data_IF_842406031346
#
_entry.id   IF_842406031346
#
_cell.length_a   1.000
_cell.length_b   1.000
_cell.length_c   1.000
_cell.angle_alpha   90.00
_cell.angle_beta   90.00
_cell.angle_gamma   90.00
#
_symmetry.space_group_name_H-M   'P 1'
#
loop_
_entity.id
_entity.type
_entity.pdbx_description
1 polymer ?
#
# COMPACT_ATOMS: atom_id res chain seq x y z
N UNK A 1 -44.62 -8.28 6.88
CA UNK A 1 -44.85 -7.21 8.41
C UNK A 1 -44.29 -6.05 8.15
N UNK A 2 -45.03 -4.84 8.57
CA UNK A 2 -45.04 -3.19 8.91
C UNK A 2 -43.56 -3.19 8.99
N UNK A 3 -42.66 -2.49 8.70
CA UNK A 3 -41.30 -1.57 8.94
C UNK A 3 -41.42 -1.26 10.39
N UNK A 4 -40.71 -1.33 10.86
CA UNK A 4 -40.60 -0.55 12.31
C UNK A 4 -40.26 0.76 11.81
N UNK A 5 -40.47 2.23 13.11
CA UNK A 5 -40.97 3.38 12.75
C UNK A 5 -38.95 3.65 13.00
N UNK A 6 -37.99 4.40 12.45
CA UNK A 6 -36.70 4.14 12.50
C UNK A 6 -35.89 5.25 13.58
N UNK A 7 -36.93 6.21 14.35
CA UNK A 7 -36.33 6.65 15.83
C UNK A 7 -36.42 5.69 16.50
N UNK A 8 -37.39 4.80 17.03
CA UNK A 8 -37.42 3.74 17.80
C UNK A 8 -37.00 2.72 17.31
N UNK A 9 -36.64 2.26 16.28
CA UNK A 9 -35.20 1.59 15.95
C UNK A 9 -34.15 2.29 16.21
N UNK A 10 -33.48 3.22 16.24
CA UNK A 10 -32.50 3.94 16.69
C UNK A 10 -32.61 4.63 18.22
N UNK A 11 -34.08 4.34 18.55
CA UNK A 11 -33.60 4.34 20.68
C UNK A 11 -33.52 5.82 20.61
N UNK A 12 -34.17 6.99 19.37
CA UNK A 12 -33.98 8.17 19.80
C UNK A 12 -35.79 8.90 19.61
N UNK A 13 -35.42 10.27 20.04
CA UNK A 13 -36.94 10.96 19.96
C UNK A 13 -36.86 11.59 18.09
N UNK A 14 -37.95 11.72 18.03
CA UNK A 14 -38.09 12.37 16.93
C UNK A 14 -37.84 13.78 16.75
N UNK A 15 -37.56 14.49 17.24
CA UNK A 15 -36.63 15.81 17.44
C UNK A 15 -35.15 15.41 17.77
N UNK A 16 -34.36 14.18 17.81
CA UNK A 16 -32.84 14.08 17.75
C UNK A 16 -32.65 15.14 16.86
N UNK A 17 -30.86 15.38 17.68
CA UNK A 17 -29.99 16.41 16.57
C UNK A 17 -29.07 15.25 16.12
N UNK A 18 -28.97 15.38 15.04
CA UNK A 18 -27.58 14.76 14.18
C UNK A 18 -26.68 13.84 15.24
N UNK A 19 -25.92 14.75 15.68
CA UNK A 19 -25.18 14.39 16.95
C UNK A 19 -25.58 13.13 17.86
N UNK A 20 -27.01 13.24 18.42
CA UNK A 20 -27.68 12.20 18.84
C UNK A 20 -28.15 11.01 18.20
N UNK A 21 -28.33 11.05 16.89
CA UNK A 21 -28.71 10.51 15.87
C UNK A 21 -27.43 9.55 15.70
N UNK A 22 -26.16 10.05 15.38
CA UNK A 22 -24.82 9.76 15.25
C UNK A 22 -24.58 8.65 16.10
N UNK A 23 -24.55 8.98 17.73
CA UNK A 23 -24.10 8.73 18.99
C UNK A 23 -25.14 6.76 18.83
N UNK A 24 -26.37 7.17 18.86
CA UNK A 24 -27.23 5.95 18.85
C UNK A 24 -26.64 5.05 18.19
N UNK A 25 -26.97 4.98 16.73
CA UNK A 25 -26.12 4.36 15.70
C UNK A 25 -25.15 3.76 15.88
N UNK A 26 -23.95 4.64 15.99
CA UNK A 26 -22.57 3.86 16.62
C UNK A 26 -22.64 2.83 17.68
N UNK A 27 -23.71 3.19 18.69
CA UNK A 27 -23.95 2.33 20.03
C UNK A 27 -24.80 1.19 19.69
N UNK A 28 -25.53 0.77 18.58
CA UNK A 28 -26.01 -0.21 17.96
C UNK A 28 -25.10 -0.95 16.80
N UNK A 29 -24.63 -0.26 16.29
CA UNK A 29 -23.49 -0.51 15.37
C UNK A 29 -22.17 -1.76 16.12
N UNK A 30 -21.71 -1.36 17.09
CA UNK A 30 -21.00 -1.71 17.77
C UNK A 30 -21.43 -2.80 18.79
N UNK A 31 -22.99 -3.09 19.34
CA UNK A 31 -23.14 -4.31 20.11
C UNK A 31 -23.91 -4.97 18.89
N UNK A 32 -24.60 -4.89 17.79
CA UNK A 32 -24.68 -5.92 16.51
C UNK A 32 -23.78 -5.95 15.54
N UNK A 33 -21.93 -5.83 15.89
CA UNK A 33 -21.42 -5.84 14.83
C UNK A 33 -21.36 -7.55 14.57
N UNK A 34 -21.11 -8.02 13.06
CA UNK A 34 -21.39 -9.44 12.42
C UNK A 34 -19.85 -9.89 12.85
N UNK A 35 -18.75 -9.14 13.72
CA UNK A 35 -17.37 -9.60 13.56
C UNK A 35 -17.93 -9.97 15.19
N UNK A 36 -18.69 -9.60 15.94
CA UNK A 36 -18.89 -9.61 17.08
C UNK A 36 -19.79 -10.75 17.91
N UNK A 37 -20.81 -11.06 16.88
CA UNK A 37 -22.00 -11.82 16.83
C UNK A 37 -21.96 -12.59 15.66
N UNK A 38 -21.23 -13.68 15.06
CA UNK A 38 -20.68 -14.32 13.93
C UNK A 38 -22.48 -15.36 13.91
N UNK A 39 -22.80 -15.82 14.65
CA UNK A 39 -23.74 -16.87 14.08
C UNK A 39 -25.11 -16.26 14.54
N UNK A 40 -25.35 -14.75 14.75
CA UNK A 40 -26.66 -14.63 15.18
C UNK A 40 -27.34 -13.65 14.35
N UNK A 41 -28.28 -14.51 13.19
CA UNK A 41 -28.99 -13.89 12.45
C UNK A 41 -29.87 -12.58 12.77
N UNK A 42 -30.18 -12.56 14.07
CA UNK A 42 -31.50 -11.81 14.71
C UNK A 42 -30.26 -10.52 14.68
N UNK A 43 -28.96 -10.56 15.21
CA UNK A 43 -27.91 -9.21 15.31
C UNK A 43 -27.74 -8.81 13.91
N UNK A 44 -27.78 -9.37 12.97
CA UNK A 44 -27.56 -9.30 11.28
C UNK A 44 -28.67 -8.62 11.00
N UNK A 45 -29.87 -9.00 11.68
CA UNK A 45 -31.32 -8.19 10.89
C UNK A 45 -31.14 -7.02 11.82
N UNK A 46 -30.90 -6.69 13.01
CA UNK A 46 -30.89 -5.86 14.02
C UNK A 46 -29.89 -4.58 13.70
N UNK A 47 -28.89 -5.25 12.96
CA UNK A 47 -27.43 -4.54 12.90
C UNK A 47 -27.99 -3.61 10.71
N UNK A 48 -28.77 -4.49 10.29
CA UNK A 48 -29.68 -3.70 8.92
C UNK A 48 -30.37 -2.75 9.10
N UNK A 49 -31.70 -3.37 10.17
CA UNK A 49 -31.91 -1.96 10.45
C UNK A 49 -31.60 -0.84 10.74
N UNK A 50 -30.81 -0.95 11.71
CA UNK A 50 -30.70 0.55 12.54
C UNK A 50 -28.97 0.91 11.36
N UNK A 51 -28.40 0.61 10.44
CA UNK A 51 -27.84 0.75 9.56
C UNK A 51 -29.21 1.45 8.37
N UNK A 52 -30.02 1.11 7.79
CA UNK A 52 -31.13 1.58 6.73
C UNK A 52 -31.62 2.76 7.92
N UNK A 53 -32.10 2.82 9.27
CA UNK A 53 -32.64 4.04 10.04
C UNK A 53 -31.37 5.10 9.91
N UNK A 54 -30.58 4.92 10.33
CA UNK A 54 -29.30 5.84 10.51
C UNK A 54 -28.68 6.88 8.85
N UNK A 55 -29.00 5.49 7.62
CA UNK A 55 -28.89 6.16 6.41
C UNK A 55 -30.19 7.82 5.67
N UNK A 56 -31.62 6.85 6.44
CA UNK A 56 -32.35 8.01 6.25
C UNK A 56 -32.87 9.04 7.29
N UNK A 57 -32.18 9.20 8.18
CA UNK A 57 -32.29 10.26 9.10
C UNK A 57 -31.11 10.80 9.35
N UNK A 58 -29.77 10.37 8.93
CA UNK A 58 -29.29 11.03 9.11
C UNK A 58 -28.99 11.80 7.80
N UNK A 59 -29.79 12.49 6.59
CA UNK A 59 -29.76 13.33 5.80
C UNK A 59 -30.79 14.15 6.45
N UNK A 60 -30.46 14.99 5.63
CA UNK A 60 -31.55 16.05 6.37
C UNK A 60 -32.88 16.15 4.86
N UNK A 61 -32.96 15.91 3.80
CA UNK A 61 -33.99 15.73 2.87
C UNK A 61 -34.30 14.06 2.87
N UNK A 62 -33.51 13.42 3.39
CA UNK A 62 -34.06 12.07 3.58
C UNK A 62 -35.35 11.74 4.71
N UNK A 63 -34.63 12.59 5.85
CA UNK A 63 -35.18 12.93 7.31
C UNK A 63 -36.38 13.86 6.93
N UNK A 64 -36.46 14.81 6.45
CA UNK A 64 -37.95 15.44 5.81
C UNK A 64 -38.84 14.63 5.02
N UNK A 65 -37.80 14.14 4.23
CA UNK A 65 -39.28 12.99 3.56
C UNK A 65 -39.70 11.79 4.03
N UNK A 66 -39.13 11.44 5.18
CA UNK A 66 -39.97 10.25 6.25
C UNK A 66 -40.55 10.81 7.18
N UNK A 67 -40.47 12.27 7.80
CA UNK A 67 -41.48 12.54 8.54
C UNK A 67 -42.65 13.02 8.29
N UNK A 68 -42.62 13.39 6.80
CA UNK A 68 -43.71 13.45 5.58
C UNK A 68 -44.94 12.16 5.66
N UNK A 69 -43.87 11.51 5.22
CA UNK A 69 -44.43 10.22 4.33
C UNK A 69 -44.13 9.11 4.84
N UNK A 70 -43.57 8.89 6.01
CA UNK A 70 -43.25 7.89 6.48
C UNK A 70 -42.48 7.00 5.79
N UNK A 71 -42.14 5.64 5.73
CA UNK A 71 -41.50 4.69 4.72
C UNK A 71 -41.83 4.63 3.21
N UNK A 72 -42.85 5.00 3.46
CA UNK A 72 -43.14 5.78 1.76
C UNK A 72 -42.34 6.63 1.01
N UNK A 73 -42.03 7.45 1.58
CA UNK A 73 -41.47 9.02 1.29
C UNK A 73 -40.01 8.46 1.19
N UNK A 74 -39.53 7.16 1.33
CA UNK A 74 -37.95 6.39 1.25
C UNK A 74 -38.07 5.41 0.68
N UNK A 75 -39.06 4.78 0.49
CA UNK A 75 -38.93 3.60 -0.30
C UNK A 75 -38.84 4.05 -1.73
N UNK A 76 -37.57 3.26 -2.34
CA UNK A 76 -37.32 3.55 -3.81
C UNK A 76 -38.34 2.65 -4.72
N UNK A 77 -39.36 2.03 -4.19
CA UNK A 77 -40.06 0.80 -4.67
C UNK A 77 -41.57 1.44 -5.00
N UNK A 78 -41.68 2.43 -4.08
CA UNK A 78 -42.87 3.55 -4.24
C UNK A 78 -42.98 4.84 -5.36
N UNK A 79 -41.77 4.93 -5.65
CA UNK A 79 -42.08 6.18 -6.85
C UNK A 79 -42.50 5.61 -7.94
N UNK A 80 -42.95 4.42 -8.38
CA UNK A 80 -43.34 3.68 -9.30
C UNK A 80 -45.27 3.81 -10.06
N UNK A 81 -45.39 3.95 -8.66
CA UNK A 81 -47.00 3.46 -9.02
C UNK A 81 -48.13 5.04 -7.97
N UNK A 82 -48.20 5.97 -8.79
CA UNK A 82 -49.35 6.88 -8.66
C UNK A 82 -48.91 8.06 -8.95
N UNK A 83 -49.75 8.71 -9.78
CA UNK A 83 -50.07 10.09 -9.51
C UNK A 83 -49.44 11.01 -10.34
N UNK A 84 -50.11 11.72 -11.50
CA UNK A 84 -49.54 12.89 -12.10
C UNK A 84 -49.84 13.98 -11.25
N UNK A 85 -48.64 14.87 -10.81
CA UNK A 85 -49.48 16.41 -10.39
C UNK A 85 -47.80 16.63 -9.65
N UNK A 86 -47.09 17.42 -10.54
CA UNK A 86 -46.28 18.74 -9.75
C UNK A 86 -44.84 17.74 -8.69
N UNK A 87 -43.87 18.48 -9.55
CA UNK A 87 -42.11 18.20 -9.08
C UNK A 87 -41.51 17.57 -9.88
N UNK A 88 -40.81 17.11 -11.16
CA UNK A 88 -40.04 16.43 -11.68
C UNK A 88 -38.32 17.44 -11.14
N UNK A 89 -38.36 16.97 -9.93
CA UNK A 89 -36.79 17.39 -9.83
C UNK A 89 -36.32 16.32 -8.63
N UNK A 90 -37.06 15.61 -7.68
CA UNK A 90 -36.83 14.74 -7.30
C UNK A 90 -36.09 13.37 -6.89
N UNK A 91 -36.47 12.90 -8.51
CA UNK A 91 -36.81 11.57 -8.92
C UNK A 91 -35.30 11.55 -9.52
N UNK A 92 -34.69 12.31 -10.34
CA UNK A 92 -33.51 12.75 -11.47
C UNK A 92 -32.28 12.78 -9.94
N UNK A 93 -32.67 13.39 -9.23
CA UNK A 93 -31.74 13.53 -8.18
C UNK A 93 -31.32 12.35 -6.78
N UNK A 94 -32.24 11.83 -6.65
CA UNK A 94 -32.65 10.19 -5.95
C UNK A 94 -31.86 9.09 -6.97
N UNK A 95 -32.04 9.33 -8.02
CA UNK A 95 -31.33 8.02 -9.35
C UNK A 95 -30.29 8.42 -9.43
N UNK A 96 -29.42 9.29 -9.48
CA UNK A 96 -28.24 9.12 -9.75
C UNK A 96 -27.61 8.95 -8.34
N UNK A 97 -27.90 9.16 -7.65
CA UNK A 97 -26.95 8.96 -6.02
C UNK A 97 -27.44 7.40 -5.22
N UNK A 98 -28.10 6.82 -5.78
CA UNK A 98 -28.48 5.40 -5.09
C UNK A 98 -27.74 4.66 -6.26
N UNK A 99 -27.47 4.83 -7.67
CA UNK A 99 -27.25 4.02 -8.82
C UNK A 99 -25.44 4.44 -8.83
N UNK A 100 -25.21 5.50 -7.94
CA UNK A 100 -23.31 5.48 -7.89
C UNK A 100 -23.29 4.02 -6.60
N UNK A 101 -24.19 4.74 -5.42
CA UNK A 101 -23.48 3.54 -3.94
C UNK A 101 -23.62 2.42 -3.99
N UNK A 102 -24.81 2.17 -4.67
CA UNK A 102 -25.46 0.26 -4.66
C UNK A 102 -25.38 -0.26 -6.14
N UNK A 103 -25.37 0.56 -6.76
CA UNK A 103 -25.10 -0.59 -8.08
C UNK A 103 -23.73 -0.59 -8.76
N UNK A 104 -23.15 -1.59 -8.06
CA UNK A 104 -21.83 -2.11 -9.06
C UNK A 104 -21.94 -2.66 -10.47
N UNK A 105 -21.49 -1.72 -11.46
CA UNK A 105 -21.57 -1.71 -12.44
C UNK A 105 -22.58 -1.13 -13.26
N UNK A 106 -23.16 -0.27 -14.38
CA UNK A 106 -23.27 0.36 -15.04
C UNK A 106 -24.95 0.73 -14.98
N UNK A 107 -24.78 2.37 -15.29
CA UNK A 107 -26.53 2.92 -15.03
C UNK A 107 -25.79 4.71 -16.04
N UNK A 108 -25.93 4.72 -17.05
CA UNK A 108 -25.96 5.96 -18.16
C UNK A 108 -26.47 6.53 -17.53
N UNK A 109 -26.51 7.91 -17.46
CA UNK A 109 -26.67 9.26 -16.98
C UNK A 109 -26.29 9.83 -18.89
N UNK A 110 -27.32 9.70 -20.08
CA UNK A 110 -27.20 10.40 -20.95
C UNK A 110 -26.67 11.72 -20.94
N UNK A 111 -25.56 11.70 -20.87
CA UNK A 111 -24.88 12.75 -21.42
C UNK A 111 -24.23 12.92 -23.03
N UNK A 112 -24.35 13.84 -23.64
CA UNK A 112 -24.31 13.87 -25.47
C UNK A 112 -23.28 13.49 -25.31
N UNK A 113 -22.98 12.84 -26.86
CA UNK A 113 -21.91 11.89 -26.80
C UNK A 113 -20.51 13.12 -27.74
N UNK A 114 -19.81 13.37 -26.29
CA UNK A 114 -18.48 13.63 -26.46
C UNK A 114 -17.50 12.22 -26.46
N UNK A 115 -16.11 12.28 -26.70
CA UNK A 115 -15.23 11.16 -26.14
C UNK A 115 -14.93 10.99 -24.78
N UNK A 116 -15.37 10.15 -24.68
CA UNK A 116 -14.98 9.40 -23.17
C UNK A 116 -13.71 9.78 -22.76
N UNK A 117 -13.58 10.67 -21.59
CA UNK A 117 -12.11 11.15 -20.89
C UNK A 117 -11.23 10.16 -19.79
N UNK A 118 -10.36 9.93 -20.38
CA UNK A 118 -9.81 8.62 -19.33
C UNK A 118 -8.41 9.41 -19.22
N UNK A 119 -8.60 8.93 -17.61
CA UNK A 119 -6.98 9.20 -17.26
C UNK A 119 -5.77 8.21 -17.16
N UNK A 120 -5.20 8.69 -17.73
CA UNK A 120 -3.04 7.99 -17.69
C UNK A 120 -3.36 6.92 -17.01
N UNK A 121 -2.68 5.70 -17.44
CA UNK A 121 -2.12 4.73 -16.73
C UNK A 121 -0.99 4.85 -15.41
N UNK A 122 -1.00 4.53 -14.77
CA UNK A 122 0.14 4.67 -13.47
C UNK A 122 1.31 3.90 -13.62
N UNK A 123 2.27 4.10 -14.15
CA UNK A 123 3.38 4.13 -13.95
C UNK A 123 4.22 3.49 -12.78
N UNK A 124 5.32 1.90 -12.95
CA UNK A 124 5.87 1.90 -11.71
C UNK A 124 7.27 1.96 -12.03
N UNK A 125 8.44 2.27 -11.25
CA UNK A 125 9.99 2.06 -11.36
C UNK A 125 10.54 1.78 -10.13
N UNK A 126 11.28 0.57 -10.82
CA UNK A 126 12.00 -0.02 -9.38
C UNK A 126 13.26 0.24 -9.23
N UNK A 127 13.78 1.19 -8.05
CA UNK A 127 14.72 1.88 -7.86
C UNK A 127 15.88 0.95 -6.62
N UNK A 128 16.79 0.55 -7.43
CA UNK A 128 17.73 -0.39 -6.53
C UNK A 128 18.61 0.96 -5.77
N UNK A 129 18.78 0.43 -4.63
CA UNK A 129 19.54 1.48 -3.56
C UNK A 129 20.70 0.83 -2.67
N UNK A 130 21.90 1.43 -2.13
CA UNK A 130 22.38 0.75 -0.82
C UNK A 130 21.94 0.96 0.13
N UNK A 131 22.63 0.51 1.30
CA UNK A 131 22.00 1.02 3.16
C UNK A 131 22.28 1.74 3.70
N UNK A 132 23.56 2.72 2.61
CA UNK A 132 24.03 4.00 3.49
C UNK A 132 23.02 5.04 2.62
N UNK A 133 22.57 4.71 1.32
CA UNK A 133 21.73 5.66 0.69
C UNK A 133 20.55 5.46 0.98
N UNK A 134 20.05 4.35 1.46
CA UNK A 134 18.79 3.96 2.36
C UNK A 134 18.60 5.31 3.46
N UNK A 135 19.58 4.88 4.55
CA UNK A 135 19.74 5.55 5.76
C UNK A 135 20.02 6.59 5.68
N UNK A 136 20.95 7.74 4.96
CA UNK A 136 21.65 8.83 4.85
C UNK A 136 20.13 9.37 3.68
N UNK A 137 19.32 9.03 2.98
CA UNK A 137 18.29 9.74 1.74
C UNK A 137 19.21 10.10 0.82
N UNK A 138 18.92 10.60 -0.16
CA UNK A 138 19.64 11.14 -1.00
C UNK A 138 18.58 11.68 -2.47
N UNK A 139 18.82 12.74 -3.31
CA UNK A 139 18.19 13.11 -4.66
C UNK A 139 18.63 12.38 -5.64
N UNK A 140 17.77 12.15 -6.63
CA UNK A 140 18.56 10.80 -7.69
C UNK A 140 17.77 11.61 -8.96
N UNK A 141 18.30 11.39 -9.79
CA UNK A 141 17.57 11.51 -11.52
C UNK A 141 16.84 10.07 -11.85
N UNK A 142 15.39 9.87 -12.01
CA UNK A 142 15.44 8.67 -12.78
C UNK A 142 15.00 8.86 -14.43
N UNK A 143 15.07 7.64 -15.01
CA UNK A 143 14.47 7.77 -16.75
C UNK A 143 13.93 6.88 -16.71
N UNK A 144 12.35 7.08 -16.94
CA UNK A 144 11.08 6.80 -16.87
C UNK A 144 10.45 6.89 -18.42
N UNK A 145 10.52 5.52 -19.12
CA UNK A 145 9.84 5.23 -20.28
C UNK A 145 8.23 5.63 -20.61
N UNK A 146 8.34 6.87 -21.18
CA UNK A 146 6.87 7.42 -20.51
C UNK A 146 6.20 7.49 -22.34
N UNK A 147 4.84 7.70 -22.48
CA UNK A 147 4.34 8.49 -23.59
C UNK A 147 4.03 9.67 -23.40
N UNK A 148 4.62 10.56 -24.30
CA UNK A 148 4.21 12.01 -24.46
C UNK A 148 3.59 12.71 -25.21
N UNK A 149 2.90 13.60 -25.75
CA UNK A 149 1.63 13.94 -26.47
C UNK A 149 2.72 14.46 -27.91
N UNK A 150 2.43 13.86 -28.81
CA UNK A 150 3.79 14.19 -30.13
C UNK A 150 3.73 15.49 -30.20
N UNK A 151 4.72 16.28 -30.11
CA UNK A 151 5.27 17.91 -30.42
C UNK A 151 4.70 18.55 -32.29
N UNK A 152 4.34 16.96 -33.25
CA UNK A 152 4.31 17.93 -34.06
C UNK A 152 2.27 17.92 -34.07
N UNK A 153 1.70 17.10 -33.46
CA UNK A 153 0.28 17.13 -33.60
C UNK A 153 -0.51 17.59 -32.57
N UNK A 154 0.54 17.85 -31.45
CA UNK A 154 -0.39 18.13 -30.14
C UNK A 154 -0.90 17.46 -29.23
N UNK A 155 -0.56 15.94 -30.06
CA UNK A 155 -1.73 14.93 -29.40
C UNK A 155 -3.19 14.59 -30.16
N UNK A 156 -3.83 15.10 -31.25
CA UNK A 156 -4.35 14.84 -32.63
C UNK A 156 -4.55 13.71 -33.06
N UNK A 157 -3.46 13.22 -33.17
CA UNK A 157 -2.90 12.53 -34.66
C UNK A 157 -3.07 12.62 -35.71
N UNK A 158 -3.41 13.73 -36.19
CA UNK A 158 -4.04 14.29 -37.36
C UNK A 158 -2.66 15.34 -37.95
N UNK A 159 -2.16 15.35 -39.54
CA UNK A 159 -1.19 16.07 -39.94
C UNK A 159 -1.56 17.35 -39.79
N UNK A 160 -0.62 18.20 -39.52
CA UNK A 160 -0.58 19.94 -39.46
C UNK A 160 -1.51 19.98 -40.65
N UNK A 161 -2.31 21.06 -39.94
CA UNK A 161 -3.18 22.06 -41.24
C UNK A 161 -4.63 20.58 -41.09
N UNK A 162 -4.62 19.71 -40.91
CA UNK A 162 -5.81 19.05 -40.95
C UNK A 162 -6.45 18.73 -39.29
N UNK A 163 -7.74 18.42 -39.19
CA UNK A 163 -8.01 17.96 -37.87
C UNK A 163 -9.03 16.78 -37.83
N UNK A 164 -9.00 16.00 -36.88
CA UNK A 164 -9.44 14.81 -36.98
C UNK A 164 -11.20 14.96 -36.90
N UNK A 165 -11.58 14.09 -37.53
CA UNK A 165 -13.35 14.08 -37.45
C UNK A 165 -13.99 13.16 -36.86
N UNK A 166 -15.64 13.64 -36.60
CA UNK A 166 -16.36 12.60 -36.10
C UNK A 166 -16.36 11.60 -36.48
N UNK A 167 -15.86 10.28 -35.49
CA UNK A 167 -16.24 9.52 -36.37
C UNK A 167 -17.58 8.47 -36.86
N UNK A 168 -17.70 8.26 -37.96
CA UNK A 168 -19.26 8.41 -39.11
C UNK A 168 -20.00 7.12 -38.29
N UNK A 169 -18.99 5.99 -37.81
CA UNK A 169 -19.71 4.88 -37.61
C UNK A 169 -20.37 4.63 -36.42
N UNK A 170 -19.62 5.75 -35.16
CA UNK A 170 -20.27 5.67 -33.93
C UNK A 170 -20.50 7.04 -33.32
N UNK A 171 -20.30 8.02 -34.35
CA UNK A 171 -20.73 8.82 -33.97
C UNK A 171 -20.14 10.30 -32.82
N UNK A 172 -19.16 9.47 -32.43
CA UNK A 172 -17.91 10.05 -31.40
C UNK A 172 -18.02 9.39 -30.12
N UNK A 173 -18.86 8.46 -30.12
CA UNK A 173 -19.37 7.47 -28.85
C UNK A 173 -17.69 6.51 -28.67
N UNK A 174 -17.27 6.23 -29.60
CA UNK A 174 -16.03 5.35 -29.69
C UNK A 174 -16.67 4.20 -29.32
N UNK A 175 -18.02 3.91 -29.48
CA UNK A 175 -18.33 2.61 -28.74
C UNK A 175 -19.65 2.32 -30.33
N UNK A 176 -19.94 1.01 -30.26
CA UNK A 176 -21.23 0.64 -31.10
C UNK A 176 -22.12 -0.37 -30.42
N UNK A 177 -23.10 -0.18 -30.22
CA UNK A 177 -23.80 -1.56 -30.13
C UNK A 177 -24.75 -2.42 -30.82
N UNK A 178 -23.80 -3.65 -30.62
CA UNK A 178 -24.85 -4.77 -31.65
C UNK A 178 -26.07 -5.50 -30.76
N UNK A 179 -27.25 -5.42 -31.54
CA UNK A 179 -28.22 -6.27 -30.52
C UNK A 179 -28.14 -7.15 -31.41
N UNK A 180 -28.11 -8.84 -30.34
CA UNK A 180 -28.42 -9.74 -30.59
C UNK A 180 -29.45 -10.70 -29.72
N UNK A 181 -30.77 -10.50 -30.49
CA UNK A 181 -31.53 -11.01 -29.75
C UNK A 181 -32.19 -10.17 -29.08
N UNK A 182 -32.55 -10.61 -27.55
CA UNK A 182 -32.87 -9.53 -26.42
C UNK A 182 -31.80 -9.13 -25.67
N UNK A 183 -30.03 -9.56 -26.13
CA UNK A 183 -29.29 -8.97 -25.27
C UNK A 183 -28.42 -7.23 -26.19
N UNK A 184 -28.41 -6.53 -25.82
CA UNK A 184 -27.60 -5.40 -26.45
C UNK A 184 -25.74 -5.39 -26.01
N UNK A 185 -25.21 -5.89 -26.59
CA UNK A 185 -23.52 -5.90 -26.24
C UNK A 185 -23.32 -4.88 -26.91
N UNK A 186 -21.91 -3.75 -26.08
CA UNK A 186 -21.12 -2.37 -26.45
C UNK A 186 -19.66 -3.48 -26.50
N UNK A 187 -19.63 -2.96 -27.73
CA UNK A 187 -18.13 -3.23 -28.95
C UNK A 187 -17.38 -2.13 -29.30
N UNK A 188 -16.21 -2.32 -29.07
CA UNK A 188 -15.49 -0.94 -29.44
C UNK A 188 -15.74 -0.81 -30.64
N UNK A 189 -15.76 0.40 -31.08
CA UNK A 189 -16.02 0.89 -32.34
C UNK A 189 -14.81 0.05 -33.99
N UNK A 190 -15.50 -0.19 -34.58
CA UNK A 190 -14.05 -1.03 -35.51
C UNK A 190 -13.25 0.18 -36.13
N UNK A 191 -14.20 1.06 -36.51
CA UNK A 191 -13.26 2.00 -37.64
C UNK A 191 -12.87 3.19 -36.66
N UNK A 192 -13.01 3.28 -35.45
CA UNK A 192 -12.34 4.49 -34.36
C UNK A 192 -11.49 4.15 -33.72
N UNK A 193 -11.43 2.53 -33.10
CA UNK A 193 -11.03 1.90 -32.56
C UNK A 193 -11.11 2.76 -30.66
N UNK A 194 -12.21 3.30 -30.47
CA UNK A 194 -12.54 3.62 -29.21
C UNK A 194 -12.31 5.37 -29.46
N UNK A 195 -11.50 5.75 -30.32
CA UNK A 195 -10.97 7.31 -29.55
C UNK A 195 -12.35 8.34 -30.22
N UNK A 196 -13.54 8.07 -30.89
CA UNK A 196 -14.79 8.45 -31.09
C UNK A 196 -14.27 9.40 -32.26
N UNK A 197 -13.12 9.42 -33.20
CA UNK A 197 -12.32 10.14 -33.75
C UNK A 197 -11.97 9.41 -34.86
N UNK A 198 -12.44 9.89 -36.07
CA UNK A 198 -11.57 9.66 -37.43
C UNK A 198 -10.31 10.69 -37.85
N UNK A 199 -9.17 9.78 -38.49
CA UNK A 199 -7.79 10.59 -38.71
C UNK A 199 -8.31 10.24 -40.07
N UNK A 200 -8.06 11.35 -41.15
CA UNK A 200 -7.99 10.91 -42.74
C UNK A 200 -6.54 10.81 -42.99
N UNK A 201 -5.76 11.82 -42.71
CA UNK A 201 -4.61 11.75 -43.20
C UNK A 201 -3.52 12.21 -41.55
N UNK A 202 -2.86 11.15 -40.77
CA UNK A 202 -2.05 10.72 -39.89
C UNK A 202 -0.75 11.72 -40.19
N UNK A 203 -0.75 12.09 -38.66
CA UNK A 203 0.82 12.53 -38.20
C UNK A 203 1.90 11.67 -38.69
N UNK A 204 2.93 12.41 -39.56
CA UNK A 204 4.35 11.30 -39.80
C UNK A 204 4.71 10.80 -38.82
N UNK A 205 4.80 11.98 -37.47
CA UNK A 205 5.93 11.73 -36.47
C UNK A 205 5.19 10.51 -35.71
N UNK A 206 4.10 10.58 -35.29
CA UNK A 206 3.09 9.36 -34.46
C UNK A 206 2.53 8.41 -35.48
N UNK A 207 1.90 8.40 -36.58
CA UNK A 207 1.17 7.43 -36.96
C UNK A 207 0.03 7.74 -36.86
N UNK A 208 -0.51 8.14 -36.34
CA UNK A 208 -2.18 9.15 -36.00
C UNK A 208 -2.00 8.78 -34.56
N UNK A 209 -1.52 8.30 -33.76
CA UNK A 209 -1.32 7.80 -32.57
C UNK A 209 -1.71 8.96 -31.51
N UNK A 210 -1.16 10.47 -31.72
CA UNK A 210 -1.21 11.80 -31.26
C UNK A 210 -0.17 11.28 -30.23
N UNK A 211 0.59 10.52 -29.75
CA UNK A 211 1.52 10.34 -28.66
C UNK A 211 3.49 9.88 -29.35
N UNK A 212 4.19 9.78 -28.59
CA UNK A 212 5.31 9.58 -29.18
C UNK A 212 6.44 8.81 -27.41
N UNK A 213 6.50 7.87 -27.64
CA UNK A 213 7.29 7.46 -26.29
C UNK A 213 8.69 7.69 -26.66
N UNK A 214 8.77 8.41 -25.23
CA UNK A 214 10.21 8.98 -24.68
C UNK A 214 10.84 8.67 -23.45
N UNK A 215 11.62 8.85 -23.03
CA UNK A 215 12.38 8.92 -21.69
C UNK A 215 12.12 9.77 -20.57
N UNK A 216 11.86 10.13 -19.94
CA UNK A 216 11.51 11.09 -19.09
C UNK A 216 12.31 11.07 -17.98
N UNK A 217 13.23 12.26 -17.88
CA UNK A 217 14.18 12.43 -16.45
C UNK A 217 13.65 13.11 -15.70
N UNK A 218 13.40 12.34 -14.56
CA UNK A 218 12.49 12.57 -13.02
C UNK A 218 13.69 13.11 -11.70
N UNK A 219 13.49 13.99 -11.37
CA UNK A 219 14.27 14.40 -10.39
C UNK A 219 13.41 13.81 -9.03
N UNK A 220 14.04 12.51 -8.25
CA UNK A 220 13.48 11.69 -7.06
C UNK A 220 14.20 12.35 -5.80
N UNK A 221 13.08 12.14 -4.97
CA UNK A 221 13.66 12.60 -3.42
C UNK A 221 13.59 11.43 -2.61
N UNK A 222 14.63 10.59 -2.07
CA UNK A 222 14.41 10.04 -1.42
C UNK A 222 14.51 10.11 0.20
N UNK A 223 13.41 9.94 1.05
CA UNK A 223 13.81 10.27 2.16
C UNK A 223 14.35 9.11 3.04
N UNK A 224 15.58 10.24 3.92
CA UNK A 224 16.21 9.29 5.30
C UNK A 224 15.47 8.48 5.61
N UNK A 225 16.06 7.14 5.83
CA UNK A 225 15.43 6.08 6.64
C UNK A 225 14.54 5.28 5.63
N UNK A 226 14.34 5.51 4.62
CA UNK A 226 13.72 4.73 3.38
C UNK A 226 13.70 3.09 4.04
N UNK A 227 12.50 2.54 3.55
CA UNK A 227 12.84 1.04 3.86
C UNK A 227 12.72 -0.04 2.32
N UNK A 228 12.88 -1.09 2.40
CA UNK A 228 12.37 -2.26 0.98
C UNK A 228 10.87 -2.19 0.92
N UNK A 229 10.69 -2.14 0.12
CA UNK A 229 9.38 -2.27 -0.57
C UNK A 229 8.76 -0.74 -0.43
N UNK A 230 9.18 0.28 -0.03
CA UNK A 230 8.61 1.44 0.23
C UNK A 230 8.32 1.65 -1.02
N UNK A 231 7.30 2.60 -1.54
CA UNK A 231 6.92 3.40 -2.35
C UNK A 231 6.98 4.67 -2.40
N UNK A 232 7.46 5.22 -3.55
CA UNK A 232 7.20 7.52 -3.47
C UNK A 232 6.65 7.52 -4.62
N UNK A 233 5.48 7.71 -4.11
CA UNK A 233 4.54 8.83 -5.46
C UNK A 233 4.65 10.06 -5.65
N UNK A 234 4.84 10.06 -7.07
CA UNK A 234 5.22 11.40 -7.76
C UNK A 234 3.61 11.56 -8.58
N UNK A 235 3.08 12.83 -8.33
CA UNK A 235 1.96 12.43 -8.75
C UNK A 235 2.18 13.24 -10.16
N UNK A 236 1.02 13.52 -11.39
CA UNK A 236 1.26 13.37 -12.80
C UNK A 236 2.19 13.33 -13.59
N UNK A 237 3.11 11.95 -12.72
CA UNK A 237 4.26 11.83 -13.61
C UNK A 237 4.18 10.29 -14.48
N UNK A 238 2.92 9.56 -14.74
CA UNK A 238 2.32 8.83 -15.00
C UNK A 238 2.49 8.92 -16.84
N UNK A 239 2.11 8.28 -17.63
CA UNK A 239 1.38 8.49 -18.72
C UNK A 239 0.28 9.15 -19.06
N UNK A 240 0.58 10.26 -19.79
CA UNK A 240 -0.59 11.21 -20.08
C UNK A 240 -1.99 10.34 -20.49
N UNK A 241 -3.27 10.93 -20.18
CA UNK A 241 -4.55 10.84 -20.45
C UNK A 241 -4.59 11.01 -21.64
N UNK A 242 -5.78 10.24 -21.95
CA UNK A 242 -6.44 10.12 -23.57
C UNK A 242 -7.98 10.73 -23.31
N UNK A 243 -7.81 11.79 -24.78
CA UNK A 243 -9.46 12.89 -24.92
C UNK A 243 -8.62 14.17 -24.21
N UNK A 244 -8.12 13.99 -23.50
CA UNK A 244 -7.60 15.71 -22.06
C UNK A 244 -7.83 15.31 -21.11
N UNK A 245 -7.89 13.87 -20.24
CA UNK A 245 -7.78 13.03 -19.76
C UNK A 245 -6.32 13.66 -18.69
N UNK A 246 -6.63 13.78 -17.36
CA UNK A 246 -5.46 13.97 -16.49
C UNK A 246 -4.23 12.71 -16.21
N UNK A 247 -2.97 13.10 -16.50
CA UNK A 247 -1.99 11.85 -16.35
C UNK A 247 -2.11 11.44 -15.24
N UNK A 248 -1.63 9.86 -15.47
CA UNK A 248 -1.49 9.09 -14.17
C UNK A 248 -0.25 9.34 -13.01
N UNK A 249 -0.34 8.48 -12.45
CA UNK A 249 1.43 9.16 -11.02
C UNK A 249 2.11 7.59 -11.13
N UNK A 250 3.16 8.10 -11.04
CA UNK A 250 4.58 7.50 -10.88
C UNK A 250 4.94 6.97 -9.66
N UNK A 251 4.93 5.66 -9.44
CA UNK A 251 5.45 5.33 -8.39
C UNK A 251 6.83 4.12 -8.30
N UNK A 252 7.72 4.50 -7.02
CA UNK A 252 9.05 4.72 -7.63
C UNK A 252 9.46 3.87 -6.02
N UNK A 253 9.50 2.40 -6.56
CA UNK A 253 9.54 1.13 -5.93
C UNK A 253 10.71 1.03 -5.34
N UNK A 254 10.97 1.43 -3.94
CA UNK A 254 12.43 1.02 -3.50
C UNK A 254 12.99 -0.31 -3.24
N UNK A 255 14.00 -0.66 -3.80
CA UNK A 255 14.95 -1.97 -3.45
C UNK A 255 16.11 -1.50 -2.56
N UNK A 256 16.44 -2.20 -1.37
CA UNK A 256 17.65 -2.04 -0.88
C UNK A 256 18.60 -3.09 -0.90
N UNK A 257 19.41 -3.39 -1.59
CA UNK A 257 20.71 -3.84 -1.89
C UNK A 257 20.95 -4.78 -0.77
N UNK A 258 21.14 -6.53 -0.54
CA UNK A 258 22.00 -7.17 0.55
C UNK A 258 23.19 -6.24 0.84
N UNK A 259 23.16 -6.13 2.03
CA UNK A 259 24.93 -5.47 2.58
C UNK A 259 25.55 -6.49 3.04
N UNK A 260 27.01 -5.95 2.65
CA UNK A 260 27.60 -7.43 3.03
C UNK A 260 28.22 -7.62 4.70
N UNK A 261 27.83 -6.78 5.40
CA UNK A 261 28.29 -6.99 6.66
C UNK A 261 26.63 -6.64 8.17
N UNK A 262 26.20 -5.38 7.09
CA UNK A 262 24.35 -5.52 7.66
C UNK A 262 23.70 -6.12 7.56
N UNK A 263 22.72 -6.40 8.66
CA UNK A 263 21.35 -6.52 7.83
C UNK A 263 20.38 -5.98 8.92
N UNK A 264 19.34 -5.33 8.07
CA UNK A 264 17.85 -4.52 8.10
C UNK A 264 17.31 -5.10 9.23
N UNK A 265 16.95 -4.84 10.07
CA UNK A 265 15.55 -5.48 10.66
C UNK A 265 14.42 -4.05 11.34
N UNK A 266 13.23 -3.33 10.53
CA UNK A 266 12.74 -2.35 10.69
C UNK A 266 13.72 -0.91 10.90
N UNK A 267 13.90 -0.39 12.39
CA UNK A 267 15.25 0.38 12.60
C UNK A 267 16.47 -0.16 13.22
N UNK A 268 16.27 -1.25 13.34
CA UNK A 268 17.77 -2.06 14.18
C UNK A 268 18.38 -2.50 12.64
N UNK A 269 19.83 -2.86 13.18
CA UNK A 269 20.89 -3.12 12.50
C UNK A 269 21.56 -4.24 13.16
N UNK A 270 21.23 -5.22 12.05
CA UNK A 270 22.30 -6.77 13.25
C UNK A 270 23.56 -6.62 12.07
N UNK A 271 24.57 -6.92 12.62
CA UNK A 271 25.78 -7.51 12.38
C UNK A 271 26.55 -8.89 12.69
N UNK A 272 27.37 -9.79 12.39
CA UNK A 272 27.80 -10.95 13.14
C UNK A 272 29.54 -9.93 13.38
N UNK A 273 29.95 -11.05 14.20
CA UNK A 273 31.13 -9.97 15.26
C UNK A 273 31.98 -11.44 15.11
N UNK A 274 32.65 -11.85 13.74
CA UNK A 274 34.04 -12.56 14.51
C UNK A 274 34.98 -12.25 15.29
N UNK A 275 35.33 -13.17 16.72
CA UNK A 275 35.83 -12.30 17.76
C UNK A 275 37.11 -13.40 17.47
N UNK A 276 37.92 -13.52 17.76
CA UNK A 276 39.37 -14.72 17.95
C UNK A 276 39.20 -15.35 19.47
N UNK A 277 39.23 -16.75 19.53
CA UNK A 277 39.04 -17.19 20.87
C UNK A 277 39.79 -16.81 22.41
N UNK A 278 41.11 -15.92 21.76
CA UNK A 278 41.80 -15.70 23.02
C UNK A 278 41.29 -14.13 23.51
N UNK A 279 40.44 -13.30 22.89
CA UNK A 279 39.45 -12.15 22.86
C UNK A 279 38.84 -12.67 23.49
N UNK A 280 37.92 -13.48 23.33
CA UNK A 280 36.52 -13.97 24.05
C UNK A 280 37.01 -14.52 25.57
N UNK A 281 38.34 -15.37 25.44
CA UNK A 281 38.47 -15.54 26.48
C UNK A 281 39.01 -14.69 27.74
N UNK A 282 39.72 -13.49 27.39
CA UNK A 282 40.66 -12.71 27.78
C UNK A 282 39.89 -11.40 28.29
N UNK A 283 38.65 -11.02 27.12
CA UNK A 283 38.45 -9.85 26.98
C UNK A 283 39.16 -8.82 26.63
N UNK A 284 38.55 -7.90 25.93
CA UNK A 284 39.36 -6.73 25.23
C UNK A 284 38.50 -6.00 24.76
N UNK A 285 39.15 -4.91 23.72
CA UNK A 285 38.01 -3.80 23.12
C UNK A 285 37.96 -3.90 21.44
N UNK A 286 37.21 -3.97 20.98
CA UNK A 286 36.87 -3.77 19.56
C UNK A 286 36.80 -2.81 19.23
N UNK A 287 37.11 -2.80 18.00
CA UNK A 287 36.16 -1.50 17.12
C UNK A 287 35.76 -2.46 16.11
N UNK A 288 33.89 -1.90 15.65
CA UNK A 288 32.96 -2.73 15.02
C UNK A 288 32.11 -1.72 14.33
N UNK A 289 32.71 -1.57 12.53
CA UNK A 289 31.89 -1.03 11.67
C UNK A 289 30.59 -0.34 12.02
N UNK A 290 30.12 0.46 11.46
CA UNK A 290 28.37 1.68 12.11
C UNK A 290 28.28 1.92 10.65
N UNK A 291 27.06 2.60 10.77
CA UNK A 291 26.85 3.32 9.46
C UNK A 291 27.70 4.35 9.92
N UNK A 292 28.13 5.23 10.45
CA UNK A 292 28.28 6.50 10.73
C UNK A 292 29.80 6.48 10.36
N UNK A 293 30.75 5.34 10.46
CA UNK A 293 31.99 5.46 10.94
C UNK A 293 32.12 4.08 12.10
N UNK A 294 32.94 3.90 13.06
CA UNK A 294 33.93 3.06 13.83
C UNK A 294 33.41 3.56 15.24
N UNK A 295 32.72 2.47 15.97
CA UNK A 295 32.71 2.21 17.29
C UNK A 295 33.00 1.35 17.79
N UNK A 296 33.59 1.48 19.20
CA UNK A 296 34.66 0.86 19.99
C UNK A 296 33.43 -0.20 20.76
N UNK A 297 33.67 -1.04 21.80
CA UNK A 297 33.05 -1.84 22.19
C UNK A 297 34.06 -2.71 22.79
N UNK A 298 33.57 -3.03 24.55
CA UNK A 298 34.06 -3.58 25.60
C UNK A 298 33.93 -5.16 25.16
N UNK A 299 34.91 -6.20 24.91
CA UNK A 299 34.34 -7.49 24.87
C UNK A 299 34.97 -8.16 26.22
N UNK A 300 33.80 -8.49 27.65
CA UNK A 300 34.08 -9.12 28.83
C UNK A 300 35.08 -10.17 28.86
N UNK A 301 35.79 -10.75 29.67
CA UNK A 301 35.96 -11.64 29.82
C UNK A 301 35.45 -13.36 29.65
N UNK A 302 35.65 -14.25 28.85
CA UNK A 302 34.54 -15.29 29.17
C UNK A 302 33.33 -15.06 28.10
N UNK A 303 33.44 -14.01 27.00
CA UNK A 303 32.19 -13.82 26.10
C UNK A 303 32.04 -15.16 25.39
N UNK A 304 30.52 -15.93 25.66
CA UNK A 304 30.49 -16.81 24.48
C UNK A 304 29.96 -16.82 22.98
N UNK A 305 30.04 -17.36 22.28
CA UNK A 305 29.75 -17.44 20.99
C UNK A 305 28.00 -17.70 21.00
N UNK A 306 27.20 -16.28 20.15
CA UNK A 306 25.97 -16.05 20.21
C UNK A 306 25.41 -15.23 20.98
N UNK A 307 26.71 -14.16 22.27
CA UNK A 307 26.21 -13.12 22.86
C UNK A 307 26.64 -11.92 22.32
N UNK A 308 25.06 -11.03 22.64
CA UNK A 308 24.87 -9.79 21.25
C UNK A 308 25.21 -8.85 22.11
N UNK A 309 25.89 -7.70 21.68
CA UNK A 309 26.03 -6.80 22.61
C UNK A 309 25.42 -5.52 21.42
N UNK A 310 24.50 -4.96 22.50
CA UNK A 310 23.60 -4.21 21.92
C UNK A 310 24.53 -2.36 21.79
N UNK A 311 24.60 -1.62 20.32
CA UNK A 311 25.00 -0.74 20.37
C UNK A 311 23.85 0.40 19.87
N UNK A 312 23.43 1.48 21.37
CA UNK A 312 22.29 2.04 21.27
C UNK A 312 22.31 3.39 20.06
N UNK A 313 21.35 3.80 19.34
CA UNK A 313 21.75 4.71 18.30
C UNK A 313 22.37 4.57 17.71
N UNK A 314 22.66 3.34 16.66
CA UNK A 314 23.91 2.85 16.19
C UNK A 314 23.15 2.00 14.99
N UNK A 315 21.65 2.06 15.32
CA UNK A 315 21.01 1.67 13.61
C UNK A 315 20.82 2.63 12.45
N UNK A 316 19.69 2.52 12.35
CA UNK A 316 18.55 3.56 10.98
C UNK A 316 17.34 4.32 11.53
N UNK A 317 17.58 5.47 11.48
CA UNK A 317 16.04 6.31 11.75
C UNK A 317 15.50 6.45 10.74
N UNK A 318 14.33 5.27 11.16
CA UNK A 318 13.30 5.28 9.74
C UNK A 318 12.82 6.29 9.40
N UNK A 319 11.78 6.79 7.80
CA UNK A 319 11.59 7.94 7.97
C UNK A 319 10.01 8.97 8.88
N UNK A 320 9.40 7.94 10.27
CA UNK A 320 8.57 8.24 10.25
C UNK A 320 9.10 8.17 11.99
N UNK A 321 10.37 7.87 12.16
CA UNK A 321 11.35 7.48 13.47
C UNK A 321 11.52 8.84 14.36
N UNK A 322 11.35 9.37 15.09
CA UNK A 322 11.97 10.60 15.80
C UNK A 322 13.24 10.09 16.55
N UNK A 323 13.89 8.92 16.59
CA UNK A 323 14.88 8.57 17.27
C UNK A 323 15.79 7.44 16.31
N UNK A 324 16.96 7.14 16.29
CA UNK A 324 17.32 5.64 15.65
C UNK A 324 17.12 4.53 16.03
N UNK A 325 17.25 3.56 15.40
CA UNK A 325 17.01 2.44 15.88
C UNK A 325 18.92 1.49 16.61
N UNK A 326 18.72 0.73 16.80
CA UNK A 326 20.09 0.18 17.66
C UNK A 326 20.90 -0.81 16.74
N UNK A 327 21.85 -0.77 16.96
CA UNK A 327 23.05 -1.83 16.18
C UNK A 327 23.27 -3.22 17.40
N UNK A 328 22.98 -4.68 16.76
CA UNK A 328 23.20 -5.83 17.03
C UNK A 328 24.25 -6.12 16.93
N UNK A 329 25.29 -6.12 17.77
CA UNK A 329 26.67 -6.80 17.08
C UNK A 329 26.48 -8.96 17.97
N UNK A 330 26.20 -9.76 16.82
CA UNK A 330 26.30 -11.05 17.38
C UNK A 330 27.47 -12.06 17.23
N UNK A 331 28.31 -12.35 18.15
CA UNK A 331 29.19 -12.67 18.49
C UNK A 331 29.77 -14.28 17.84
N UNK A 332 30.38 -14.20 17.27
CA UNK A 332 30.78 -15.63 16.53
C UNK A 332 32.42 -16.29 17.40
N UNK A 333 32.70 -16.77 17.97
CA UNK A 333 34.40 -17.20 18.47
C UNK A 333 34.83 -18.08 17.49
N UNK A 334 35.59 -17.50 16.85
CA UNK A 334 36.52 -18.18 15.61
C UNK A 334 37.90 -18.90 16.85
N UNK A 335 37.27 -20.35 16.35
CA UNK A 335 38.68 -20.96 16.48
C UNK A 335 39.96 -21.22 15.79
N UNK A 336 41.19 -21.23 15.95
CA UNK A 336 42.21 -20.79 15.03
C UNK A 336 42.76 -22.11 14.45
N UNK A 337 43.12 -21.98 13.68
CA UNK A 337 43.00 -23.22 12.48
C UNK A 337 44.52 -22.75 11.91
N UNK A 338 45.08 -24.26 11.13
CA UNK A 338 46.63 -24.73 10.94
C UNK A 338 47.24 -24.21 11.79
N UNK A 339 47.41 -24.28 13.19
CA UNK A 339 48.52 -24.36 14.11
C UNK A 339 49.59 -24.92 14.10
N UNK A 340 50.45 -24.37 14.22
CA UNK A 340 52.17 -24.62 14.28
C UNK A 340 52.03 -25.72 15.57
N UNK A 341 53.12 -26.81 15.51
CA UNK A 341 53.20 -27.51 16.85
C UNK A 341 53.37 -27.02 17.97
N UNK A 342 54.43 -25.95 18.28
CA UNK A 342 54.19 -24.75 19.66
C UNK A 342 53.23 -24.52 20.08
N UNK A 343 52.25 -24.18 19.27
CA UNK A 343 50.76 -23.25 19.22
C UNK A 343 50.08 -24.41 20.26
N UNK A 344 50.26 -25.59 19.64
CA UNK A 344 49.53 -27.08 19.80
C UNK A 344 49.93 -27.56 21.49
N UNK A 345 51.42 -27.03 21.49
CA UNK A 345 52.14 -27.35 22.91
C UNK A 345 51.55 -26.79 24.24
N UNK A 346 51.10 -24.84 23.54
CA UNK A 346 50.84 -24.51 24.79
C UNK A 346 49.09 -24.40 24.84
N UNK A 347 48.32 -24.69 23.91
CA UNK A 347 46.70 -25.08 23.81
C UNK A 347 46.72 -26.56 25.01
N UNK A 348 47.61 -27.58 24.54
CA UNK A 348 47.64 -28.58 25.53
C UNK A 348 47.70 -28.37 26.69
N UNK A 349 49.06 -27.33 27.32
CA UNK A 349 49.21 -26.90 28.46
C UNK A 349 48.29 -26.23 29.45
N UNK A 350 47.22 -25.42 28.11
CA UNK A 350 46.23 -24.40 28.87
C UNK A 350 45.18 -25.66 29.15
N UNK A 351 44.44 -26.56 28.38
CA UNK A 351 43.54 -27.31 28.78
C UNK A 351 44.23 -28.51 30.09
N UNK A 352 45.54 -28.80 29.92
CA UNK A 352 45.60 -29.29 31.64
C UNK A 352 45.64 -28.54 32.36
N UNK A 353 46.05 -26.98 32.55
CA UNK A 353 45.35 -25.71 33.63
C UNK A 353 44.13 -26.22 33.88
N UNK A 354 43.25 -26.06 32.82
CA UNK A 354 42.00 -26.29 33.33
C UNK A 354 41.29 -26.87 33.99
N UNK A 355 41.46 -28.60 33.43
CA UNK A 355 41.23 -29.64 34.14
C UNK A 355 41.32 -29.71 35.61
N UNK A 356 42.87 -28.82 36.24
CA UNK A 356 42.74 -28.57 37.67
C UNK A 356 42.32 -28.25 38.34
N UNK A 357 41.32 -26.88 37.94
CA UNK A 357 40.75 -26.16 38.30
C UNK A 357 39.03 -26.88 38.63
N UNK A 358 38.95 -27.70 37.83
CA UNK A 358 37.81 -28.32 37.48
C UNK A 358 36.86 -27.66 36.99
N UNK A 359 35.07 -28.25 37.40
CA UNK A 359 34.08 -27.73 36.50
C UNK A 359 33.56 -26.17 36.39
N UNK A 360 34.66 -25.28 37.04
CA UNK A 360 34.46 -23.72 36.86
C UNK A 360 34.74 -23.25 35.73
N UNK A 361 35.70 -23.86 34.85
CA UNK A 361 36.05 -23.52 33.68
C UNK A 361 34.99 -23.59 32.14
N UNK A 362 34.17 -24.60 32.77
CA UNK A 362 33.54 -24.78 31.42
C UNK A 362 31.74 -25.57 31.84
N UNK A 363 31.39 -24.41 32.32
CA UNK A 363 30.30 -24.92 32.78
C UNK A 363 29.22 -25.18 31.87
N UNK A 364 29.20 -24.80 30.65
CA UNK A 364 28.18 -25.25 29.71
C UNK A 364 28.34 -27.17 29.16
N UNK A 365 29.76 -27.14 28.99
CA UNK A 365 30.00 -28.58 28.72
C UNK A 365 29.14 -29.62 29.86
N UNK A 366 29.55 -29.54 31.00
CA UNK A 366 28.98 -30.31 32.43
C UNK A 366 27.92 -30.60 32.36
N UNK A 367 26.85 -29.53 31.56
CA UNK A 367 25.30 -28.73 31.73
C UNK A 367 24.59 -30.00 30.50
N UNK A 368 25.80 -29.93 29.62
CA UNK A 368 25.45 -31.04 28.02
C UNK A 368 25.46 -32.54 28.22
N UNK A 369 26.81 -32.63 29.06
CA UNK A 369 27.16 -34.26 29.72
C UNK A 369 25.79 -34.43 30.75
N UNK A 370 25.34 -33.98 31.51
CA UNK A 370 24.32 -34.40 32.44
C UNK A 370 23.22 -34.21 31.72
N UNK A 371 22.86 -33.72 30.77
CA UNK A 371 21.61 -33.84 30.17
C UNK A 371 21.53 -35.03 29.22
N UNK A 372 22.39 -35.50 28.89
CA UNK A 372 22.73 -36.19 27.92
C UNK A 372 22.71 -37.76 28.44
N UNK A 373 23.28 -37.46 30.08
CA UNK A 373 23.19 -39.02 30.57
C UNK A 373 21.48 -38.89 31.40
N UNK A 374 20.38 -37.87 31.96
CA UNK A 374 19.31 -37.71 31.97
C UNK A 374 18.50 -38.04 30.40
N UNK A 375 18.94 -38.00 29.32
CA UNK A 375 18.45 -38.54 29.05
C UNK A 375 18.65 -40.16 28.18
N UNK A 376 19.52 -40.57 28.29
CA UNK A 376 19.57 -42.09 28.45
C UNK A 376 19.70 -42.50 29.60
N UNK A 377 19.62 -42.56 30.89
CA UNK A 377 18.79 -42.72 32.12
C UNK A 377 17.14 -42.96 31.95
#
# INVERSE_FOLDING_TARGET
MAKRDYYEVLGVAKNAADDDLKKAYRKLAMKYHPDRNPDSKEAEEKFKEAKEAYEVLGDEQKRAAYDRYGHAGVDPNSAGMGGAGMGGGFADAFGDIFGEIFGGGGGGGRRGGGPQVYRGADLKYALEISLEQAAAGFDTEIRVPSWEHCDTCHGSGAKAGTSPKTCRTCGGSGAVRMQQGFFSVQQTCPTCHGNGKEITDPCPSCDGVGRIRRNKTLQVKIPAGIDDGMRIRSSGNGEPGINGGPPGDLYVEIHIKQHKIFQRDSDDLHCELTIPFTTAALGGELQVPTLGGKAEISIPEGTQSGKTFRLRGKGIRGVRGSYPGDLYCHVVVETPVRLSDDQKNILRQFEASLNDGGDRHSPQSKSWTDRVKEFFS
#
